data_IF_952981424196
#
_entry.id   IF_952981424196
#
_cell.length_a   1.000
_cell.length_b   1.000
_cell.length_c   1.000
_cell.angle_alpha   90.00
_cell.angle_beta   90.00
_cell.angle_gamma   90.00
#
_symmetry.space_group_name_H-M   'P 1'
#
loop_
_entity.id
_entity.type
_entity.pdbx_description
1 polymer ?
#
# COMPACT_ATOMS: atom_id res chain seq x y z
N UNK A 1 -68.23 41.04 3.03
CA UNK A 1 -66.67 41.13 3.25
C UNK A 1 -65.91 41.06 4.50
N UNK A 2 -66.07 40.34 5.62
CA UNK A 2 -65.77 40.10 6.48
C UNK A 2 -65.40 38.84 6.41
N UNK A 3 -65.98 37.81 5.96
CA UNK A 3 -66.01 36.16 5.99
C UNK A 3 -64.63 35.80 5.15
N UNK A 4 -63.92 36.49 4.28
CA UNK A 4 -63.06 35.81 3.02
C UNK A 4 -61.54 35.94 3.80
N UNK A 5 -61.58 37.20 4.57
CA UNK A 5 -60.34 37.56 5.72
C UNK A 5 -59.78 36.50 6.84
N UNK A 6 -60.93 35.74 7.33
CA UNK A 6 -60.21 35.13 8.37
C UNK A 6 -59.71 32.97 7.59
N UNK A 7 -60.45 33.13 6.35
CA UNK A 7 -59.53 31.77 6.41
C UNK A 7 -58.11 32.15 5.21
N UNK A 8 -57.73 33.08 5.06
CA UNK A 8 -56.40 33.35 4.61
C UNK A 8 -54.97 33.60 5.68
N UNK A 9 -55.81 33.72 7.36
CA UNK A 9 -54.42 33.87 8.08
C UNK A 9 -54.58 32.21 8.77
N UNK A 10 -55.51 31.27 8.12
CA UNK A 10 -55.46 30.34 8.71
C UNK A 10 -54.41 29.35 7.93
N UNK A 11 -54.38 29.62 6.75
CA UNK A 11 -53.55 29.18 6.10
C UNK A 11 -51.76 29.54 5.66
N UNK A 12 -51.59 30.33 6.79
CA UNK A 12 -50.04 30.77 6.59
C UNK A 12 -49.56 29.98 7.97
N UNK A 13 -50.22 29.11 8.81
CA UNK A 13 -49.16 28.62 9.88
C UNK A 13 -49.30 26.97 9.97
N UNK A 14 -49.39 26.50 8.46
CA UNK A 14 -48.39 25.05 7.83
C UNK A 14 -47.36 25.09 7.17
N UNK A 15 -46.54 26.18 7.86
CA UNK A 15 -45.17 25.93 6.84
C UNK A 15 -44.36 24.76 7.71
N UNK A 16 -44.35 23.13 6.41
CA UNK A 16 -43.81 22.18 7.14
C UNK A 16 -42.46 23.02 8.40
N UNK A 17 -42.60 22.37 9.15
CA UNK A 17 -40.92 22.64 10.01
C UNK A 17 -40.18 21.39 9.55
N UNK A 18 -39.23 21.62 7.92
CA UNK A 18 -39.01 20.95 7.44
C UNK A 18 -37.63 20.87 8.39
N UNK A 19 -37.87 20.45 9.23
CA UNK A 19 -36.50 19.69 10.46
C UNK A 19 -35.36 20.22 9.47
N UNK A 20 -34.40 20.77 10.02
CA UNK A 20 -32.95 20.35 9.66
C UNK A 20 -32.38 19.08 10.17
N UNK A 21 -32.96 18.22 9.79
CA UNK A 21 -32.28 16.86 10.17
C UNK A 21 -30.92 17.02 9.14
N UNK A 22 -29.90 16.99 10.16
CA UNK A 22 -28.56 16.79 9.38
C UNK A 22 -28.48 15.06 8.57
N UNK A 23 -28.65 15.79 7.06
CA UNK A 23 -28.17 14.97 6.34
C UNK A 23 -27.95 13.67 7.06
N UNK A 24 -27.99 12.49 6.81
CA UNK A 24 -27.71 11.18 7.32
C UNK A 24 -26.26 10.93 7.01
N UNK A 25 -25.35 10.50 7.06
CA UNK A 25 -24.22 10.27 6.95
C UNK A 25 -24.46 9.38 6.01
N UNK A 26 -23.74 9.54 4.92
CA UNK A 26 -23.51 7.44 3.77
C UNK A 26 -22.29 7.45 2.77
N UNK A 27 -21.65 6.38 3.15
CA UNK A 27 -20.49 5.94 2.24
C UNK A 27 -19.77 6.42 3.09
N UNK A 28 -18.11 6.40 1.79
CA UNK A 28 -16.82 6.25 2.00
C UNK A 28 -15.85 7.50 1.57
N UNK A 29 -15.04 8.19 2.57
CA UNK A 29 -14.50 9.26 1.93
C UNK A 29 -12.89 8.24 1.76
N UNK A 30 -12.05 8.94 0.39
CA UNK A 30 -10.95 8.13 0.56
C UNK A 30 -10.00 9.64 0.43
N UNK A 31 -9.04 9.70 1.90
CA UNK A 31 -8.12 11.26 1.89
C UNK A 31 -6.74 10.43 1.31
N UNK A 32 -6.21 11.00 0.38
CA UNK A 32 -4.57 10.60 0.11
C UNK A 32 -3.62 11.59 -0.70
N UNK A 33 -2.79 11.47 -0.66
CA UNK A 33 -1.51 12.32 -1.19
C UNK A 33 -1.66 12.71 -2.64
N UNK A 34 -0.74 13.90 -3.35
CA UNK A 34 -0.68 13.94 -3.75
C UNK A 34 -0.32 13.07 -5.23
N UNK A 35 0.58 12.21 -4.89
CA UNK A 35 0.92 11.56 -5.58
C UNK A 35 -0.35 10.12 -6.05
N UNK A 36 -1.02 10.91 -5.34
CA UNK A 36 -2.91 10.45 -5.65
C UNK A 36 -3.09 8.87 -5.95
N UNK A 37 -3.84 8.63 -7.04
CA UNK A 37 -5.01 7.86 -7.38
C UNK A 37 -4.60 7.34 -8.86
N UNK A 38 -3.24 7.19 -9.21
CA UNK A 38 -2.72 7.12 -10.58
C UNK A 38 -1.71 6.45 -10.37
N UNK A 39 -0.46 6.74 -9.33
CA UNK A 39 0.58 6.69 -8.95
C UNK A 39 1.01 4.76 -9.51
N UNK A 40 0.23 3.84 -9.73
CA UNK A 40 0.92 2.05 -9.62
C UNK A 40 1.07 1.68 -8.21
N UNK A 41 1.04 2.49 -7.73
CA UNK A 41 1.37 2.18 -6.09
C UNK A 41 0.76 2.52 -4.84
N UNK A 42 0.44 2.63 -3.83
CA UNK A 42 0.17 2.77 -2.46
C UNK A 42 -1.50 3.56 -2.67
N UNK A 43 -1.67 4.72 -3.78
CA UNK A 43 -3.11 5.33 -3.72
C UNK A 43 -3.88 4.65 -4.51
N UNK A 44 -3.24 4.78 -6.25
CA UNK A 44 -4.39 3.69 -6.84
C UNK A 44 -4.62 2.47 -6.78
N UNK A 45 -3.96 1.59 -5.85
CA UNK A 45 -4.16 0.65 -5.05
C UNK A 45 -5.23 0.37 -4.25
N UNK A 46 -5.79 1.61 -3.12
CA UNK A 46 -6.13 1.83 -1.95
C UNK A 46 -7.77 2.52 -2.93
N UNK A 47 -7.17 3.55 -3.93
CA UNK A 47 -8.66 4.14 -4.79
C UNK A 47 -9.46 2.53 -5.55
N UNK A 48 -9.03 1.58 -6.01
CA UNK A 48 -9.43 0.44 -6.88
C UNK A 48 -9.67 -0.29 -5.83
N UNK A 49 -9.50 -1.02 -4.66
CA UNK A 49 -10.06 -1.97 -3.55
C UNK A 49 -11.54 -0.97 -2.75
N UNK A 50 -11.12 0.39 -2.53
CA UNK A 50 -12.00 1.43 -1.94
C UNK A 50 -13.13 1.43 -3.09
N UNK A 51 -13.20 1.57 -4.08
CA UNK A 51 -14.41 1.96 -5.33
C UNK A 51 -15.11 0.76 -5.55
N UNK A 52 -14.03 -0.20 -5.69
CA UNK A 52 -14.82 -1.82 -5.82
C UNK A 52 -15.77 -2.45 -4.84
N UNK A 53 -15.37 -2.03 -3.67
CA UNK A 53 -15.90 -2.15 -2.41
C UNK A 53 -17.79 -1.37 -2.72
N UNK A 54 -17.50 -0.07 -2.53
CA UNK A 54 -18.59 0.87 -2.76
C UNK A 54 -19.17 0.60 -4.02
N UNK A 55 -19.24 -0.20 -5.08
CA UNK A 55 -19.93 -0.27 -5.86
C UNK A 55 -20.47 -1.61 -5.42
N UNK A 56 -20.19 -2.74 -5.41
CA UNK A 56 -20.95 -3.91 -4.76
C UNK A 56 -21.47 -3.21 -3.67
N UNK A 57 -21.28 -2.86 -2.47
CA UNK A 57 -22.39 -2.47 -1.69
C UNK A 57 -23.11 -1.65 -1.60
N UNK A 58 -22.91 -1.01 -3.14
CA UNK A 58 -24.03 0.64 -3.46
C UNK A 58 -23.79 1.54 -2.22
N UNK A 59 -22.88 2.04 -1.73
CA UNK A 59 -22.04 2.97 -1.07
C UNK A 59 -21.80 4.29 -1.86
N UNK A 60 -21.85 5.52 -1.40
CA UNK A 60 -21.59 6.51 -2.18
C UNK A 60 -19.58 6.72 -1.71
N UNK A 61 -18.89 6.85 -2.67
CA UNK A 61 -17.52 7.24 -2.58
C UNK A 61 -17.22 8.79 -2.66
N UNK A 62 -16.46 9.18 -2.25
CA UNK A 62 -15.41 10.68 -2.37
C UNK A 62 -14.37 10.58 -2.32
N UNK A 63 -13.31 11.38 -2.83
CA UNK A 63 -11.71 11.46 -3.25
C UNK A 63 -11.85 13.01 -2.49
N UNK A 64 -10.75 12.50 -1.85
CA UNK A 64 -10.00 14.12 -1.13
C UNK A 64 -8.15 13.91 -1.97
N UNK A 65 -7.79 14.34 -3.07
CA UNK A 65 -6.50 14.30 -3.36
C UNK A 65 -5.75 15.60 -2.98
N UNK A 66 -4.40 15.41 -2.02
CA UNK A 66 -4.09 16.25 -1.24
C UNK A 66 -3.11 17.38 -2.71
N UNK A 67 -3.31 18.62 -2.41
CA UNK A 67 -2.46 19.52 -3.48
C UNK A 67 -1.33 20.07 -2.79
N UNK A 68 -0.52 19.09 -1.46
CA UNK A 68 0.57 19.65 -0.78
C UNK A 68 0.39 20.95 -0.07
N UNK A 69 -1.24 21.72 -0.13
CA UNK A 69 -0.85 22.87 0.76
C UNK A 69 -1.28 22.21 2.81
N UNK A 70 -0.49 23.24 3.21
CA UNK A 70 -0.57 23.23 5.06
C UNK A 70 -1.95 23.36 5.34
N UNK A 71 -2.35 22.09 6.30
CA UNK A 71 -3.44 21.39 7.10
C UNK A 71 -4.62 21.15 5.78
N UNK A 72 -4.12 20.51 4.54
CA UNK A 72 -5.20 19.83 3.59
C UNK A 72 -5.73 18.57 4.41
N UNK A 73 -5.25 17.58 4.57
CA UNK A 73 -5.89 16.72 5.36
C UNK A 73 -6.71 17.06 6.31
N UNK A 74 -6.22 17.75 7.64
CA UNK A 74 -7.07 17.98 8.02
C UNK A 74 -8.83 18.72 7.83
N UNK A 75 -8.48 19.62 6.55
CA UNK A 75 -9.37 20.44 5.91
C UNK A 75 -10.03 19.55 5.55
N UNK A 76 -9.76 18.18 4.48
CA UNK A 76 -10.70 17.49 4.67
C UNK A 76 -10.80 16.34 4.94
N UNK A 77 -10.47 15.71 5.95
CA UNK A 77 -11.26 15.22 7.10
C UNK A 77 -12.28 15.88 7.82
N UNK A 78 -12.17 17.03 7.75
CA UNK A 78 -13.70 18.17 8.40
C UNK A 78 -15.00 17.62 7.56
N UNK A 79 -14.08 17.65 6.41
CA UNK A 79 -15.72 17.71 5.12
C UNK A 79 -15.99 16.42 5.00
N UNK A 80 -15.17 15.56 5.06
CA UNK A 80 -15.66 14.38 5.13
C UNK A 80 -16.49 13.80 6.28
N UNK A 81 -16.08 14.09 7.58
CA UNK A 81 -16.77 13.84 8.68
C UNK A 81 -18.18 14.33 8.24
N UNK A 82 -18.52 15.36 7.99
CA UNK A 82 -20.01 15.58 7.77
C UNK A 82 -20.79 15.20 6.90
N UNK A 83 -19.94 14.22 5.79
CA UNK A 83 -21.26 13.84 5.02
C UNK A 83 -20.81 11.69 4.66
N UNK A 84 -19.68 11.71 5.13
CA UNK A 84 -19.74 10.19 5.15
C UNK A 84 -19.70 9.45 6.42
N UNK A 85 -19.42 8.35 6.49
CA UNK A 85 -19.74 7.75 8.00
C UNK A 85 -18.40 6.84 8.03
N UNK A 86 -17.55 6.78 6.79
CA UNK A 86 -15.62 6.34 7.56
C UNK A 86 -15.28 6.91 6.58
N UNK A 87 -14.03 7.26 6.93
CA UNK A 87 -13.06 7.74 6.21
C UNK A 87 -11.79 7.09 6.34
N UNK A 88 -11.08 6.76 4.85
CA UNK A 88 -10.09 6.10 4.90
C UNK A 88 -8.80 7.21 4.70
N UNK A 89 -7.78 7.02 5.10
CA UNK A 89 -6.37 7.33 4.73
C UNK A 89 -5.83 6.64 4.51
N UNK A 90 -4.98 7.03 3.19
CA UNK A 90 -3.43 6.80 2.62
C UNK A 90 -2.56 6.32 4.15
N UNK A 91 -1.09 6.25 3.36
CA UNK A 91 0.53 6.28 4.21
C UNK A 91 0.23 7.63 5.25
N UNK A 92 0.00 8.64 4.13
CA UNK A 92 0.70 9.76 4.72
C UNK A 92 -0.59 11.11 5.53
N UNK A 93 -1.70 10.59 4.76
CA UNK A 93 -2.85 11.14 5.59
C UNK A 93 -2.89 10.39 7.09
N UNK A 94 -2.76 8.97 6.59
CA UNK A 94 -2.70 8.54 8.28
C UNK A 94 -1.54 9.25 9.06
N UNK A 95 -0.48 9.38 8.93
CA UNK A 95 0.69 9.93 9.52
C UNK A 95 0.38 11.32 10.17
N UNK A 96 -0.82 12.13 9.43
CA UNK A 96 -1.27 13.24 9.86
C UNK A 96 -2.54 13.23 11.01
N UNK A 97 -3.02 12.28 10.77
CA UNK A 97 -4.47 12.45 11.20
C UNK A 97 -4.94 11.37 12.62
N UNK A 98 -4.09 10.49 12.58
CA UNK A 98 -4.28 9.38 13.40
C UNK A 98 -4.20 10.24 14.87
N UNK A 99 -3.42 11.05 15.12
CA UNK A 99 -3.49 11.39 16.47
C UNK A 99 -4.46 12.40 16.78
N UNK A 100 -5.00 12.76 15.43
CA UNK A 100 -5.87 13.84 15.91
C UNK A 100 -7.68 13.71 15.09
N UNK A 101 -7.43 12.05 14.81
CA UNK A 101 -8.73 11.50 14.48
C UNK A 101 -9.96 11.88 15.35
N UNK A 102 -9.48 11.82 16.45
CA UNK A 102 -10.53 11.91 17.71
C UNK A 102 -11.30 13.05 17.89
N UNK A 103 -11.17 14.40 17.40
CA UNK A 103 -11.35 15.62 17.05
C UNK A 103 -13.06 16.01 16.20
N UNK A 104 -12.69 14.68 15.05
CA UNK A 104 -13.90 14.31 14.34
C UNK A 104 -14.81 13.52 14.56
N UNK A 105 -16.29 13.27 14.30
CA UNK A 105 -17.23 13.01 15.14
C UNK A 105 -17.70 12.12 13.33
N UNK A 106 -16.78 11.12 13.17
CA UNK A 106 -16.31 10.37 12.37
C UNK A 106 -15.55 9.40 12.39
N UNK A 107 -15.96 7.74 11.93
CA UNK A 107 -14.88 7.04 12.13
C UNK A 107 -13.13 7.21 10.76
N UNK A 108 -12.67 6.38 11.74
CA UNK A 108 -11.48 6.56 10.29
C UNK A 108 -11.01 4.88 10.78
N UNK A 109 -10.66 4.50 8.60
CA UNK A 109 -9.88 3.61 8.71
C UNK A 109 -7.93 4.25 8.38
N UNK A 110 -6.81 3.90 9.33
CA UNK A 110 -5.50 4.10 8.37
C UNK A 110 -4.75 3.36 7.79
N UNK A 111 -4.65 3.41 6.66
CA UNK A 111 -3.91 2.57 6.17
C UNK A 111 -2.61 2.38 6.30
N UNK A 112 -1.84 1.75 5.70
CA UNK A 112 -0.15 1.42 6.62
C UNK A 112 0.26 1.86 7.17
N UNK A 113 -0.64 2.01 8.53
CA UNK A 113 0.12 2.81 9.94
C UNK A 113 -0.22 1.43 10.56
N UNK A 114 0.83 1.78 12.08
CA UNK A 114 1.21 1.16 13.11
C UNK A 114 1.25 1.89 13.92
N UNK A 115 0.91 2.96 14.19
CA UNK A 115 0.96 3.80 15.59
C UNK A 115 -0.17 3.55 15.98
N UNK A 116 -0.29 4.41 17.16
CA UNK A 116 -1.49 5.04 18.23
C UNK A 116 -2.46 5.42 17.17
N UNK A 117 -4.04 5.03 17.27
CA UNK A 117 -5.02 5.39 16.69
C UNK A 117 -6.26 6.08 18.24
N UNK A 118 -6.83 6.95 17.78
CA UNK A 118 -7.90 7.07 18.92
C UNK A 118 -9.30 6.04 18.73
N UNK A 119 -10.03 6.41 20.02
CA UNK A 119 -11.29 4.94 19.49
C UNK A 119 -12.26 4.89 18.51
N UNK A 120 -12.30 6.28 17.68
CA UNK A 120 -12.71 5.77 16.12
C UNK A 120 -12.01 6.00 15.12
N UNK A 121 -10.73 5.28 15.32
CA UNK A 121 -9.81 4.53 14.70
C UNK A 121 -9.86 3.73 14.48
N UNK A 122 -9.17 2.64 13.64
CA UNK A 122 -8.69 1.70 13.37
C UNK A 122 -7.50 1.70 12.27
N UNK A 123 -6.02 1.30 12.43
CA UNK A 123 -5.16 0.95 12.05
C UNK A 123 -4.71 -0.36 11.12
N UNK A 124 -4.42 -0.24 10.25
CA UNK A 124 -4.55 -1.54 9.46
C UNK A 124 -2.93 -1.22 8.76
N UNK A 125 -1.69 -2.07 8.72
CA UNK A 125 -0.46 -2.00 7.99
C UNK A 125 -0.56 -3.93 7.07
N UNK A 126 0.13 -3.93 6.40
CA UNK A 126 0.94 -5.13 5.37
C UNK A 126 2.24 -5.20 6.48
N UNK A 127 2.72 -6.46 6.32
CA UNK A 127 4.05 -6.72 6.04
C UNK A 127 5.08 -7.31 4.66
N UNK A 128 5.19 -6.17 4.37
CA UNK A 128 5.37 -5.39 3.24
C UNK A 128 7.43 -6.72 2.96
N UNK A 129 8.00 -6.74 4.25
CA UNK A 129 8.51 -7.75 4.89
C UNK A 129 8.61 -9.38 4.09
N UNK A 130 7.32 -9.74 4.44
CA UNK A 130 6.67 -11.11 3.72
C UNK A 130 6.42 -11.14 2.77
N UNK A 131 6.08 -9.79 1.70
CA UNK A 131 5.92 -10.13 0.29
C UNK A 131 7.35 -10.41 -0.15
N UNK A 132 8.32 -9.44 -0.08
CA UNK A 132 9.38 -9.01 -0.74
C UNK A 132 10.60 -9.99 0.12
N UNK A 133 10.23 -10.86 0.94
CA UNK A 133 11.09 -11.91 1.26
C UNK A 133 10.70 -13.43 -0.03
N UNK A 134 9.56 -13.38 -0.15
CA UNK A 134 8.58 -14.53 -0.76
C UNK A 134 9.60 -14.01 -2.08
N UNK A 135 9.43 -12.51 -3.10
CA UNK A 135 9.95 -12.63 -3.95
C UNK A 135 11.40 -12.70 -4.39
N UNK A 136 12.47 -12.40 -3.65
CA UNK A 136 13.72 -12.42 -3.37
C UNK A 136 14.03 -14.19 -3.37
N UNK A 137 14.03 -14.89 -2.53
CA UNK A 137 13.27 -15.90 -1.99
C UNK A 137 13.04 -16.64 -3.74
N UNK A 138 11.89 -16.20 -4.48
CA UNK A 138 11.64 -17.30 -5.80
C UNK A 138 12.62 -16.78 -6.95
N UNK A 139 13.59 -15.35 -6.96
CA UNK A 139 14.49 -15.06 -7.53
C UNK A 139 15.34 -15.58 -7.34
N UNK A 140 16.10 -16.20 -5.98
CA UNK A 140 17.54 -16.70 -5.91
C UNK A 140 17.19 -18.10 -6.73
N UNK A 141 15.79 -19.09 -6.42
CA UNK A 141 15.31 -20.38 -6.81
C UNK A 141 15.44 -19.88 -8.44
N UNK A 142 15.32 -19.20 -8.79
CA UNK A 142 15.41 -19.11 -10.92
C UNK A 142 16.41 -18.88 -11.02
N UNK A 143 17.10 -18.74 -10.33
CA UNK A 143 19.11 -19.00 -10.94
C UNK A 143 19.39 -17.21 -10.68
N UNK A 144 18.78 -16.42 -9.87
CA UNK A 144 19.91 -14.57 -10.15
C UNK A 144 20.84 -15.31 -8.67
N UNK A 145 21.71 -14.35 -8.90
CA UNK A 145 22.64 -14.26 -8.06
C UNK A 145 23.06 -12.60 -7.76
N UNK A 146 22.80 -11.76 -9.01
CA UNK A 146 23.24 -10.24 -8.46
C UNK A 146 22.01 -9.73 -8.38
N UNK A 147 21.58 -8.90 -7.27
CA UNK A 147 20.74 -8.26 -7.08
C UNK A 147 20.47 -6.72 -7.31
N UNK A 148 19.94 -5.96 -7.36
CA UNK A 148 19.49 -4.65 -7.02
C UNK A 148 18.17 -4.37 -6.29
N UNK A 149 18.22 -3.29 -5.56
CA UNK A 149 16.87 -3.15 -4.69
C UNK A 149 16.82 -1.23 -5.20
N UNK A 150 16.12 -0.52 -5.61
CA UNK A 150 15.55 0.50 -6.09
C UNK A 150 14.78 1.30 -5.70
N UNK A 151 15.05 2.28 -4.56
CA UNK A 151 13.50 2.78 -4.34
C UNK A 151 13.40 4.47 -3.84
N UNK A 152 12.50 5.22 -4.45
CA UNK A 152 12.47 6.77 -4.07
C UNK A 152 13.17 7.28 -2.93
N UNK A 153 11.96 7.29 -2.05
CA UNK A 153 11.96 7.88 -0.46
C UNK A 153 12.58 6.59 0.59
N UNK A 154 13.34 7.09 0.90
CA UNK A 154 13.76 6.50 2.34
C UNK A 154 12.87 6.64 3.55
N UNK A 155 11.47 5.48 3.49
CA UNK A 155 10.91 5.33 4.71
C UNK A 155 10.68 4.17 5.00
N UNK A 156 9.86 3.99 6.31
CA UNK A 156 9.42 2.59 6.64
C UNK A 156 9.22 1.55 5.74
N UNK A 157 8.16 2.03 4.89
CA UNK A 157 7.67 0.94 4.04
C UNK A 157 8.87 0.44 2.73
N UNK A 158 9.42 1.74 2.38
CA UNK A 158 10.46 0.91 1.39
C UNK A 158 11.45 0.51 2.18
N UNK A 159 12.05 1.14 3.10
CA UNK A 159 13.01 -0.10 4.26
C UNK A 159 12.85 -1.53 4.71
N UNK A 160 10.88 -1.67 4.73
CA UNK A 160 10.40 -2.91 5.09
C UNK A 160 10.80 -4.27 4.32
N UNK A 161 10.50 -3.63 2.92
CA UNK A 161 10.78 -4.11 1.48
C UNK A 161 12.02 -4.47 1.17
N UNK A 162 13.22 -3.65 1.41
CA UNK A 162 14.52 -3.68 1.40
C UNK A 162 14.76 -5.02 2.23
N UNK A 163 14.86 -4.94 3.61
CA UNK A 163 14.65 -6.40 4.51
C UNK A 163 14.21 -7.64 4.63
N UNK A 164 13.04 -7.45 3.96
CA UNK A 164 12.39 -8.47 3.53
C UNK A 164 13.08 -9.38 1.92
N UNK A 165 13.23 -8.47 0.85
CA UNK A 165 14.31 -8.98 0.10
C UNK A 165 15.28 -9.25 0.31
N UNK A 166 16.20 -8.49 1.49
CA UNK A 166 17.44 -9.23 1.41
C UNK A 166 17.56 -10.83 2.51
N UNK A 167 16.41 -11.04 3.66
CA UNK A 167 16.07 -11.93 3.93
C UNK A 167 16.05 -13.18 2.95
N UNK A 168 15.12 -12.96 2.52
CA UNK A 168 14.58 -13.91 1.06
C UNK A 168 15.65 -14.62 0.17
N UNK A 169 17.02 -13.42 -0.13
CA UNK A 169 17.85 -13.89 -1.10
C UNK A 169 18.29 -14.60 -0.08
N UNK A 170 18.73 -14.43 0.99
CA UNK A 170 19.64 -15.23 2.44
C UNK A 170 19.32 -16.43 2.41
N UNK A 171 18.05 -16.64 2.56
CA UNK A 171 17.41 -17.82 3.23
C UNK A 171 17.45 -18.51 2.17
N UNK A 172 17.47 -18.30 0.75
CA UNK A 172 17.42 -19.26 -0.49
C UNK A 172 18.97 -19.50 -1.48
N UNK A 173 19.80 -18.74 -0.11
CA UNK A 173 21.32 -18.82 -1.10
C UNK A 173 22.18 -19.57 -0.14
N UNK A 174 23.26 -20.46 -0.81
CA UNK A 174 24.04 -21.20 0.46
C UNK A 174 25.97 -20.77 -0.39
N UNK A 175 26.56 -21.59 0.15
CA UNK A 175 28.00 -21.47 0.02
C UNK A 175 28.19 -21.38 -1.17
N UNK A 176 27.67 -22.34 -1.66
CA UNK A 176 27.94 -22.82 -3.63
C UNK A 176 27.28 -21.71 -4.27
N UNK A 177 26.53 -20.58 -3.91
CA UNK A 177 25.86 -20.33 -4.49
C UNK A 177 25.12 -18.79 -3.65
N UNK A 178 26.42 -18.49 -3.59
CA UNK A 178 26.13 -16.83 -2.57
C UNK A 178 25.57 -15.46 -3.85
N UNK A 179 24.73 -14.81 -2.90
CA UNK A 179 24.55 -13.64 -3.58
C UNK A 179 24.71 -12.29 -3.26
N UNK A 180 24.67 -11.54 -3.89
CA UNK A 180 25.06 -9.86 -3.81
C UNK A 180 23.85 -8.89 -3.84
N UNK A 181 23.43 -7.41 -2.78
CA UNK A 181 22.39 -6.99 -2.95
C UNK A 181 23.18 -5.61 -3.33
N UNK A 182 23.18 -4.83 -4.14
CA UNK A 182 23.41 -3.43 -4.03
C UNK A 182 21.90 -2.47 -3.84
N UNK A 183 21.99 -1.52 -3.37
CA UNK A 183 20.50 -0.98 -3.08
C UNK A 183 20.81 0.95 -3.26
N UNK A 184 19.90 1.17 -3.91
CA UNK A 184 19.64 2.49 -3.95
C UNK A 184 18.53 3.45 -3.14
N UNK A 185 18.34 4.55 -2.72
CA UNK A 185 17.62 4.87 -2.77
C UNK A 185 17.73 6.62 -2.98
N UNK A 186 16.65 7.15 -3.94
CA UNK A 186 16.89 8.47 -5.11
C UNK A 186 16.75 9.47 -4.05
N UNK A 187 15.85 9.44 -3.33
CA UNK A 187 14.97 10.30 -2.37
C UNK A 187 14.16 10.96 -2.92
N UNK A 188 13.28 10.25 -4.19
CA UNK A 188 12.09 11.41 -4.39
C UNK A 188 11.06 9.75 -5.45
N UNK A 189 10.29 9.54 -4.89
CA UNK A 189 9.06 8.66 -5.96
C UNK A 189 8.97 9.32 -7.03
N UNK A 190 9.77 10.11 -8.04
CA UNK A 190 9.40 10.27 -8.95
C UNK A 190 9.87 10.17 -10.20
N UNK A 191 9.53 9.32 -11.38
CA UNK A 191 10.51 9.19 -12.65
C UNK A 191 10.81 10.09 -13.00
N UNK A 192 12.22 10.10 -13.42
CA UNK A 192 13.30 10.76 -14.50
C UNK A 192 14.47 10.45 -14.95
N UNK A 193 14.89 10.96 -15.61
CA UNK A 193 16.48 10.79 -16.06
C UNK A 193 17.42 10.20 -15.38
N UNK A 194 17.58 11.39 -14.22
CA UNK A 194 18.50 10.96 -13.23
C UNK A 194 18.07 9.25 -12.79
N UNK A 195 16.84 9.07 -12.13
CA UNK A 195 16.76 7.90 -11.83
C UNK A 195 16.91 6.78 -12.59
N UNK A 196 16.21 6.77 -13.89
CA UNK A 196 16.84 6.07 -14.85
C UNK A 196 18.03 5.50 -15.47
N UNK A 197 19.19 6.70 -15.40
CA UNK A 197 20.20 6.41 -15.34
C UNK A 197 20.81 5.59 -13.96
N UNK A 198 20.86 5.87 -12.73
CA UNK A 198 21.00 5.24 -11.55
C UNK A 198 20.47 3.86 -11.79
N UNK A 199 19.50 3.47 -12.27
CA UNK A 199 18.84 2.29 -12.50
C UNK A 199 19.78 1.25 -13.62
N UNK A 200 19.98 2.22 -14.28
CA UNK A 200 20.77 1.53 -15.68
C UNK A 200 22.10 1.01 -15.20
N UNK A 201 22.65 1.95 -14.65
CA UNK A 201 24.26 1.73 -13.93
C UNK A 201 24.53 0.55 -12.85
N UNK A 202 23.32 0.06 -12.50
CA UNK A 202 23.25 -0.55 -11.75
C UNK A 202 23.10 -2.07 -12.23
N UNK A 203 22.27 -2.02 -13.17
CA UNK A 203 22.40 -3.11 -13.82
C UNK A 203 23.30 -3.46 -14.81
N UNK A 204 24.25 -2.04 -15.29
CA UNK A 204 25.89 -2.72 -15.68
C UNK A 204 26.81 -2.80 -15.40
N UNK A 205 26.68 -2.82 -13.62
CA UNK A 205 27.34 -3.04 -12.91
C UNK A 205 27.27 -4.18 -12.33
N UNK A 206 26.63 -5.53 -13.07
CA UNK A 206 26.45 -6.47 -12.79
C UNK A 206 24.66 -7.07 -12.49
N UNK A 207 23.90 -6.16 -11.76
CA UNK A 207 22.94 -6.50 -11.39
C UNK A 207 21.61 -7.45 -12.27
N UNK A 208 21.49 -8.39 -12.21
CA UNK A 208 20.29 -9.11 -13.18
C UNK A 208 18.91 -9.01 -12.89
N UNK A 209 18.62 -8.68 -11.59
CA UNK A 209 17.16 -8.73 -11.47
C UNK A 209 17.30 -7.40 -10.10
N UNK A 210 16.41 -6.43 -10.52
CA UNK A 210 15.85 -5.23 -9.71
C UNK A 210 14.42 -4.99 -8.94
N UNK A 211 14.34 -4.88 -7.58
CA UNK A 211 13.42 -4.61 -6.84
C UNK A 211 12.91 -3.46 -7.05
N UNK A 212 12.10 -2.76 -6.96
CA UNK A 212 11.48 -1.24 -7.15
C UNK A 212 10.79 -0.97 -6.37
N UNK A 213 10.69 -0.27 -5.51
CA UNK A 213 9.91 0.55 -4.35
C UNK A 213 9.62 2.39 -4.68
N UNK A 214 8.39 2.67 -4.25
CA UNK A 214 8.08 3.96 -3.89
C UNK A 214 7.41 4.37 -5.77
N UNK A 215 6.11 4.95 -5.65
CA UNK A 215 5.18 5.72 -6.66
C UNK A 215 5.64 5.96 -7.96
N UNK A 216 5.71 6.60 -8.29
CA UNK A 216 6.31 6.46 -10.36
C UNK A 216 7.68 6.45 -10.77
N UNK A 217 8.68 6.13 -9.66
CA UNK A 217 9.66 5.64 -9.65
C UNK A 217 10.03 4.50 -10.34
N UNK A 218 9.08 3.58 -10.57
CA UNK A 218 8.94 2.26 -11.11
C UNK A 218 9.24 2.80 -12.93
N UNK A 219 8.80 3.33 -13.28
CA UNK A 219 9.00 3.81 -14.54
C UNK A 219 10.17 4.29 -15.38
N UNK A 220 11.22 4.62 -14.55
CA UNK A 220 12.59 5.02 -14.63
C UNK A 220 13.41 3.70 -14.88
N UNK A 221 12.92 2.72 -14.09
CA UNK A 221 13.44 1.42 -13.69
C UNK A 221 13.28 0.64 -14.99
N UNK A 222 11.83 0.84 -15.37
CA UNK A 222 11.49 0.08 -16.32
C UNK A 222 12.14 0.65 -18.11
N UNK A 223 12.41 1.61 -18.22
CA UNK A 223 13.20 2.35 -19.27
C UNK A 223 14.29 1.53 -18.97
N UNK A 224 15.14 1.55 -17.86
CA UNK A 224 16.43 0.90 -17.50
C UNK A 224 16.44 -0.22 -17.76
N UNK A 225 15.69 -1.04 -17.26
CA UNK A 225 14.90 -2.64 -17.69
C UNK A 225 15.54 -3.10 -19.19
N UNK A 226 14.50 -2.06 -20.00
CA UNK A 226 14.53 -2.34 -20.93
C UNK A 226 15.58 -2.16 -21.78
N UNK A 227 16.60 -0.90 -21.72
CA UNK A 227 17.90 -0.97 -22.33
C UNK A 227 18.75 -2.31 -22.35
N UNK A 228 18.80 -2.40 -20.84
CA UNK A 228 19.73 -3.63 -20.39
C UNK A 228 19.15 -5.06 -20.73
N UNK A 229 17.68 -4.80 -21.05
CA UNK A 229 17.35 -6.33 -21.34
C UNK A 229 17.51 -7.24 -20.09
N UNK A 230 17.24 -6.59 -18.74
CA UNK A 230 16.73 -6.96 -17.25
C UNK A 230 16.01 -6.86 -16.66
N UNK A 231 15.87 -7.62 -15.76
CA UNK A 231 14.62 -8.06 -14.65
C UNK A 231 14.11 -7.09 -13.79
N UNK A 232 12.62 -7.06 -13.53
CA UNK A 232 12.26 -6.32 -12.31
C UNK A 232 11.44 -6.83 -11.30
N UNK A 233 11.21 -6.95 -10.33
CA UNK A 233 9.93 -7.18 -8.95
C UNK A 233 9.44 -5.71 -9.12
N UNK A 234 8.18 -5.73 -9.08
CA UNK A 234 7.50 -4.70 -8.63
C UNK A 234 6.96 -4.66 -7.19
N UNK A 235 6.29 -3.78 -6.49
CA UNK A 235 5.77 -3.60 -5.22
C UNK A 235 4.83 -3.05 -5.46
N UNK A 236 3.85 -3.38 -3.96
CA UNK A 236 2.38 -2.52 -3.67
C UNK A 236 0.88 -3.87 -4.38
N UNK A 237 0.94 -2.79 -5.89
CA UNK A 237 -0.07 -3.93 -6.63
C UNK A 237 0.62 -3.98 -7.67
N UNK A 238 -0.07 -5.04 -8.49
CA UNK A 238 0.14 -6.11 -9.85
C UNK A 238 0.71 -4.88 -10.91
N UNK A 239 2.31 -5.03 -11.20
CA UNK A 239 2.50 -4.53 -12.51
C UNK A 239 2.95 -5.44 -13.75
N UNK A 240 2.44 -6.54 -13.14
CA UNK A 240 3.06 -7.18 -14.73
C UNK A 240 2.34 -6.25 -16.02
N UNK A 241 1.25 -5.93 -15.86
CA UNK A 241 1.24 -5.29 -17.02
C UNK A 241 1.68 -4.15 -17.43
N UNK A 242 2.65 -3.61 -16.68
CA UNK A 242 3.54 -2.07 -17.21
C UNK A 242 4.33 -2.42 -17.58
N UNK A 243 4.64 -3.50 -17.59
CA UNK A 243 6.08 -4.19 -18.56
C UNK A 243 5.88 -5.46 -19.05
N UNK A 244 6.76 -6.18 -19.67
CA UNK A 244 7.31 -7.34 -19.79
C UNK A 244 8.38 -7.52 -18.75
N UNK A 245 9.31 -6.71 -18.33
CA UNK A 245 10.44 -7.01 -17.62
C UNK A 245 9.86 -7.37 -15.97
N UNK A 246 8.68 -7.24 -15.34
CA UNK A 246 8.46 -7.25 -14.43
C UNK A 246 8.28 -9.29 -14.82
N UNK A 247 8.85 -9.74 -13.33
CA UNK A 247 8.70 -11.13 -13.39
C UNK A 247 7.60 -11.61 -12.24
N UNK A 248 7.90 -10.91 -11.24
CA UNK A 248 6.42 -10.27 -10.21
C UNK A 248 6.60 -9.40 -9.26
N UNK A 249 5.45 -9.10 -8.39
CA UNK A 249 5.08 -8.34 -7.47
C UNK A 249 5.38 -8.64 -6.43
N UNK A 250 6.25 -7.78 -5.23
CA UNK A 250 6.01 -8.19 -3.75
C UNK A 250 4.60 -7.45 -3.65
N UNK A 251 3.33 -7.66 -3.57
CA UNK A 251 2.23 -6.86 -3.81
C UNK A 251 1.46 -7.28 -2.15
N UNK A 252 0.50 -6.42 -1.91
CA UNK A 252 -0.45 -6.14 -0.79
C UNK A 252 -1.81 -6.39 -1.41
N UNK A 253 -2.64 -7.10 -1.18
CA UNK A 253 -4.16 -7.59 -1.34
C UNK A 253 -5.13 -6.74 -0.59
N UNK A 254 -5.09 -5.00 -1.03
CA UNK A 254 -5.61 -4.16 -0.52
C UNK A 254 -7.36 -4.32 -0.35
N UNK A 255 -7.78 -5.06 -1.44
CA UNK A 255 -9.26 -5.39 -1.31
C UNK A 255 -9.52 -6.63 -0.44
N UNK A 256 -9.13 -7.62 0.00
CA UNK A 256 -9.19 -8.41 0.62
C UNK A 256 -9.36 -7.58 1.89
N UNK A 257 -8.50 -7.02 2.43
CA UNK A 257 -8.42 -6.97 3.70
C UNK A 257 -8.96 -5.59 4.17
N UNK A 258 -9.41 -4.58 2.95
CA UNK A 258 -10.31 -3.73 3.13
C UNK A 258 -11.77 -3.99 2.87
N UNK A 259 -12.09 -4.77 2.35
CA UNK A 259 -13.60 -5.76 2.70
C UNK A 259 -13.68 -6.12 3.78
N UNK A 260 -13.02 -6.48 4.31
CA UNK A 260 -13.38 -7.47 5.66
C UNK A 260 -13.10 -6.36 7.02
N UNK A 261 -12.48 -5.36 6.79
CA UNK A 261 -12.72 -4.54 8.13
C UNK A 261 -13.50 -3.39 7.63
N UNK A 262 -14.07 -3.59 6.65
CA UNK A 262 -14.98 -2.26 6.23
C UNK A 262 -16.64 -3.17 6.38
N UNK A 263 -16.70 -4.33 5.99
CA UNK A 263 -18.14 -5.55 6.64
C UNK A 263 -17.91 -5.43 8.13
N UNK A 264 -16.57 -5.56 8.88
CA UNK A 264 -16.74 -5.17 10.31
C UNK A 264 -17.19 -3.92 10.86
N UNK A 265 -16.67 -2.89 10.10
CA UNK A 265 -17.60 -1.35 10.36
C UNK A 265 -19.21 -1.41 10.22
N UNK A 266 -19.77 -2.08 8.66
CA UNK A 266 -20.53 -1.29 8.90
C UNK A 266 -21.89 -2.38 9.33
N UNK A 267 -21.31 -3.92 9.77
CA UNK A 267 -22.54 -4.77 10.33
C UNK A 267 -22.12 -4.22 11.78
N UNK A 268 -21.56 -3.55 12.38
CA UNK A 268 -21.35 -2.51 14.13
C UNK A 268 -22.18 -1.26 13.61
N UNK A 269 -22.19 -0.69 13.10
CA UNK A 269 -22.23 0.52 12.42
C UNK A 269 -21.06 1.81 12.83
N UNK A 270 -20.54 0.87 13.34
CA UNK A 270 -18.90 1.80 13.93
C UNK A 270 -17.99 0.94 14.48
N UNK A 271 -16.76 0.93 14.72
CA UNK A 271 -15.48 0.17 15.11
C UNK A 271 -16.05 -0.48 16.76
N UNK A 272 -16.41 -1.30 16.79
CA UNK A 272 -16.57 -2.48 17.50
C UNK A 272 -15.44 -2.18 18.77
N UNK A 273 -15.54 -3.15 19.84
CA UNK A 273 -14.53 -2.53 21.19
C UNK A 273 -13.15 -3.48 20.73
N UNK A 274 -13.30 -4.27 19.85
CA UNK A 274 -12.42 -5.76 19.03
C UNK A 274 -11.74 -4.62 18.23
N UNK A 275 -11.92 -3.92 17.38
CA UNK A 275 -11.51 -2.92 16.55
C UNK A 275 -11.01 -1.35 17.08
N UNK A 276 -11.66 -0.89 17.64
CA UNK A 276 -11.91 0.78 18.00
C UNK A 276 -10.39 0.69 19.23
N UNK A 277 -9.72 2.22 18.11
CA UNK A 277 -8.24 2.04 18.98
C UNK A 277 -7.12 1.38 18.83
N UNK A 278 -7.37 0.29 17.73
CA UNK A 278 -6.40 -0.63 17.76
C UNK A 278 -5.58 -0.62 16.04
N UNK A 279 -4.40 -1.10 16.47
CA UNK A 279 -3.77 -1.59 14.95
C UNK A 279 -3.49 -2.82 14.71
N UNK A 280 -3.42 -3.47 13.47
CA UNK A 280 -3.33 -4.96 13.24
C UNK A 280 -2.04 -4.91 11.82
N UNK A 281 -0.99 -5.47 11.81
CA UNK A 281 -0.44 -5.84 10.92
C UNK A 281 -0.68 -7.53 10.20
N UNK A 282 -1.73 -6.85 8.77
CA UNK A 282 -1.70 -8.00 8.10
C UNK A 282 -0.65 -8.49 7.42
N UNK A 283 -0.32 -10.08 7.15
CA UNK A 283 0.65 -11.16 7.09
C UNK A 283 0.55 -12.36 5.71
N UNK A 284 1.14 -12.84 5.43
CA UNK A 284 1.04 -14.00 4.36
C UNK A 284 0.29 -14.88 5.13
N UNK A 285 0.57 -15.82 6.06
CA UNK A 285 -0.46 -15.93 6.88
C UNK A 285 -2.44 -15.68 6.63
N UNK A 286 -2.16 -14.56 6.70
CA UNK A 286 -3.51 -14.38 6.83
C UNK A 286 -4.27 -13.86 4.80
N UNK A 287 -3.18 -14.31 4.08
CA UNK A 287 -3.54 -14.05 2.34
C UNK A 287 -3.25 -12.45 1.98
N UNK A 288 -2.98 -11.61 3.13
CA UNK A 288 -2.85 -10.36 2.99
C UNK A 288 -1.60 -9.27 2.03
N UNK A 289 -0.83 -10.34 1.65
CA UNK A 289 0.56 -10.01 1.11
C UNK A 289 1.05 -11.23 0.65
N UNK A 290 1.81 -10.97 -0.57
CA UNK A 290 2.60 -12.19 -1.45
C UNK A 290 2.91 -11.68 -2.90
N UNK A 291 3.14 -12.64 -3.61
CA UNK A 291 3.52 -12.41 -4.61
C UNK A 291 2.47 -13.33 -5.79
N UNK A 292 2.14 -12.45 -6.89
CA UNK A 292 0.70 -13.24 -7.86
C UNK A 292 1.59 -14.71 -8.23
N UNK A 293 0.47 -15.41 -8.54
CA UNK A 293 0.47 -17.05 -8.71
C UNK A 293 0.30 -17.34 -10.39
N UNK A 294 -0.59 -16.18 -10.56
CA UNK A 294 -1.19 -16.49 -11.55
C UNK A 294 -0.28 -16.49 -13.23
N UNK A 295 -0.90 -17.37 -14.48
CA UNK A 295 -0.01 -16.51 -15.93
C UNK A 295 -0.22 -15.20 -16.08
N UNK A 296 0.62 -15.07 -16.44
CA UNK A 296 1.17 -13.81 -16.89
C UNK A 296 1.65 -12.38 -15.56
N UNK A 297 1.48 -12.63 -14.66
CA UNK A 297 2.21 -12.15 -13.46
C UNK A 297 3.04 -12.66 -12.84
N UNK A 298 3.20 -14.15 -12.80
CA UNK A 298 4.32 -14.83 -11.88
C UNK A 298 5.32 -15.49 -13.58
N UNK A 299 6.23 -14.87 -13.74
CA UNK A 299 6.87 -14.67 -14.75
C UNK A 299 8.45 -15.27 -14.82
N UNK A 300 9.28 -15.89 -13.51
CA UNK A 300 10.37 -17.25 -13.27
C UNK A 300 10.54 -18.12 -14.32
N UNK A 301 11.39 -18.06 -14.75
CA UNK A 301 11.76 -19.26 -15.85
C UNK A 301 12.00 -21.12 -15.71
N UNK A 302 12.91 -20.39 -14.29
CA UNK A 302 13.53 -22.28 -13.82
C UNK A 302 12.40 -22.26 -12.41
N UNK A 303 11.99 -21.45 -11.54
CA UNK A 303 10.74 -21.55 -10.13
C UNK A 303 9.66 -21.79 -10.46
N UNK A 304 8.84 -22.71 -11.41
CA UNK A 304 7.31 -22.63 -11.33
C UNK A 304 6.17 -22.52 -9.96
N UNK A 305 5.09 -22.59 -10.27
CA UNK A 305 4.46 -21.51 -8.84
C UNK A 305 3.72 -22.46 -8.18
N UNK A 306 3.68 -24.02 -8.71
CA UNK A 306 3.51 -24.90 -7.92
C UNK A 306 5.29 -25.17 -6.66
N UNK A 307 5.74 -25.15 -7.08
CA UNK A 307 7.31 -25.15 -6.24
C UNK A 307 7.42 -23.78 -5.64
N UNK A 308 6.91 -22.72 -5.99
CA UNK A 308 6.86 -21.27 -4.93
C UNK A 308 5.25 -21.69 -4.02
N UNK A 309 4.47 -22.61 -4.11
CA UNK A 309 3.38 -22.66 -2.98
C UNK A 309 3.95 -23.23 -1.93
N UNK A 310 4.61 -24.36 -1.96
CA UNK A 310 5.93 -24.91 -0.64
C UNK A 310 6.32 -23.61 -0.05
N UNK A 311 7.48 -22.47 -0.40
CA UNK A 311 7.78 -21.98 0.16
C UNK A 311 6.78 -20.84 1.30
N UNK A 312 5.88 -20.70 0.27
CA UNK A 312 4.50 -19.97 1.24
C UNK A 312 4.03 -20.78 2.18
N UNK A 313 3.75 -22.22 2.22
CA UNK A 313 3.46 -22.75 3.54
C UNK A 313 4.41 -22.57 4.42
N UNK A 314 5.94 -23.20 3.88
CA UNK A 314 6.92 -22.73 5.33
C UNK A 314 7.07 -21.74 5.56
N UNK A 315 7.09 -20.54 5.61
CA UNK A 315 6.73 -19.82 6.04
C UNK A 315 5.15 -18.97 6.42
N UNK A 316 3.93 -19.54 6.64
CA UNK A 316 2.93 -20.10 7.03
C UNK A 316 3.07 -20.86 8.54
N UNK A 317 3.38 -22.48 8.35
CA UNK A 317 4.21 -22.86 9.32
C UNK A 317 5.22 -22.63 10.08
N UNK A 318 5.91 -21.30 9.72
CA UNK A 318 6.69 -20.82 10.98
C UNK A 318 8.72 -21.31 10.60
N UNK A 319 8.71 -22.41 9.94
CA UNK A 319 10.01 -23.05 9.37
C UNK A 319 10.46 -22.04 8.43
N UNK A 320 9.96 -21.19 7.82
CA UNK A 320 10.84 -19.90 7.19
C UNK A 320 10.39 -18.96 8.14
N UNK A 321 11.21 -18.25 8.85
CA UNK A 321 11.13 -16.76 9.61
C UNK A 321 11.45 -15.78 8.63
N UNK A 322 10.69 -14.46 8.56
CA UNK A 322 10.77 -13.39 8.74
C UNK A 322 11.18 -11.95 9.44
N UNK A 323 12.18 -11.58 10.32
CA UNK A 323 12.86 -10.39 10.80
C UNK A 323 11.71 -9.11 10.25
N UNK A 324 11.32 -8.53 11.38
CA UNK A 324 10.07 -7.31 10.81
C UNK A 324 11.00 -6.44 11.67
N UNK A 325 10.88 -5.22 10.78
CA UNK A 325 11.42 -3.76 10.69
C UNK A 325 12.37 -3.45 9.50
N UNK A 326 12.55 -1.99 10.04
CA UNK A 326 13.11 -1.29 8.91
C UNK A 326 14.55 -1.21 8.80
N UNK A 327 15.24 -2.01 9.35
CA UNK A 327 16.57 -2.48 9.54
C UNK A 327 16.99 -3.71 8.83
N UNK A 328 18.50 -3.71 8.30
CA UNK A 328 18.99 -4.46 7.55
C UNK A 328 19.13 -6.14 8.49
N UNK A 329 19.55 -7.15 8.14
CA UNK A 329 19.76 -8.10 9.20
C UNK A 329 20.96 -8.08 9.83
N UNK A 330 21.18 -8.40 10.73
CA UNK A 330 22.60 -7.43 12.11
C UNK A 330 23.54 -8.64 11.42
N UNK A 331 23.30 -10.16 10.97
CA UNK A 331 23.73 -10.80 9.92
C UNK A 331 23.17 -11.91 8.82
N UNK A 332 23.68 -12.12 7.56
CA UNK A 332 23.45 -12.86 6.64
C UNK A 332 24.19 -13.65 6.48
N UNK A 333 23.88 -15.30 6.23
CA UNK A 333 24.59 -16.37 6.03
C UNK A 333 25.21 -16.35 4.89
N UNK A 334 25.04 -16.31 3.15
CA UNK A 334 25.59 -16.44 2.53
C UNK A 334 25.50 -14.75 1.05
N UNK A 335 25.12 -13.79 2.03
CA UNK A 335 24.39 -12.65 1.04
C UNK A 335 25.21 -11.30 1.31
N UNK A 336 25.84 -10.52 0.44
CA UNK A 336 26.68 -9.56 0.91
C UNK A 336 25.76 -8.33 0.43
N UNK A 337 25.40 -7.61 1.07
CA UNK A 337 24.26 -5.65 1.15
C UNK A 337 25.63 -4.63 0.59
N UNK A 338 25.50 -3.94 -0.08
CA UNK A 338 25.64 -2.96 -0.23
C UNK A 338 24.95 -1.52 -0.52
N UNK A 339 25.09 -0.45 0.59
CA UNK A 339 24.54 0.34 -0.14
C UNK A 339 25.24 1.37 -1.36
N UNK A 340 24.72 1.65 -2.79
CA UNK A 340 25.41 2.39 -3.23
C UNK A 340 25.84 3.53 -2.69
N UNK A 341 27.17 4.46 -3.06
CA UNK A 341 26.94 5.97 -2.67
C UNK A 341 26.40 6.94 -3.84
N UNK A 342 26.46 7.74 -3.28
CA UNK A 342 25.78 9.03 -4.22
C UNK A 342 26.90 9.65 -5.06
N UNK A 343 26.90 9.39 -6.47
CA UNK A 343 28.08 10.65 -6.96
C UNK A 343 27.62 11.93 -6.95
N UNK A 344 28.78 12.64 -6.18
CA UNK A 344 28.53 13.92 -5.88
C UNK A 344 29.02 14.84 -7.10
#
# INVERSE_FOLDING_TARGET
MKKIALLLVLSMLLLPLCGCGSAEKSGIAFICSPAGVEDRYEGQALKTAIFAYCTEKGLPYREYISDDSADYFKNAALSAAQTCDIVICDSKASAELAQTGTAYQTSFLFVNYTGSVGANGRAVAFSEEDAAFLAGYAAVCDGKRHFAFFAGERNDMSCRYLNGFVQGIDAASSESAACTVTYYFTGSDEAGDEAKAIAQSMFMDGSEIMMVAGGEIYKSAVQAANVTKKFLIGCEMDQAGESERFVTTAMKEYSTVLAGELDAFYDAKSWSAGFAGKSVVYRYSHGAVGIPTYTGAYRFASFPADMFANVGEMLKAGSLTVSRGTSLPAALRHTTVTERARDN
#
